data_IF_067232976479
#
_entry.id   IF_067232976479
#
_cell.length_a   1.000
_cell.length_b   1.000
_cell.length_c   1.000
_cell.angle_alpha   90.00
_cell.angle_beta   90.00
_cell.angle_gamma   90.00
#
_symmetry.space_group_name_H-M   'P 1'
#
loop_
_entity.id
_entity.type
_entity.pdbx_description
1 polymer ?
#
# COMPACT_ATOMS: atom_id res chain seq x y z
N UNK A 1 5.06 4.24 15.80
CA UNK A 1 6.36 3.87 16.16
C UNK A 1 6.87 3.11 14.59
N UNK A 2 7.80 3.90 14.88
CA UNK A 2 8.83 3.49 13.68
C UNK A 2 9.58 2.11 13.32
N UNK A 3 9.55 1.28 12.64
CA UNK A 3 10.31 0.32 12.11
C UNK A 3 10.92 0.46 10.78
N UNK A 4 12.64 0.86 10.56
CA UNK A 4 13.40 0.75 9.37
C UNK A 4 12.86 -0.71 8.84
N UNK A 5 13.44 0.21 7.70
CA UNK A 5 13.68 -0.81 6.13
C UNK A 5 13.22 -2.41 7.15
N UNK A 6 12.17 -3.24 6.75
CA UNK A 6 12.75 -4.22 6.97
C UNK A 6 13.68 -5.34 6.21
N UNK A 7 14.96 -4.87 6.76
CA UNK A 7 15.96 -5.53 6.47
C UNK A 7 16.19 -7.38 6.50
N UNK A 8 14.93 -7.80 6.77
CA UNK A 8 14.22 -9.16 6.93
C UNK A 8 13.87 -9.69 5.65
N UNK A 9 14.60 -10.83 5.09
CA UNK A 9 13.66 -11.35 3.62
C UNK A 9 12.70 -12.81 4.36
N UNK A 10 12.60 -12.72 5.54
CA UNK A 10 11.58 -14.11 5.99
C UNK A 10 10.10 -12.95 6.15
N UNK A 11 9.98 -11.86 6.47
CA UNK A 11 8.95 -11.05 6.73
C UNK A 11 8.38 -10.60 5.04
N UNK A 12 8.95 -10.22 4.25
CA UNK A 12 9.09 -10.04 2.81
C UNK A 12 8.42 -11.38 2.24
N UNK A 13 9.26 -12.95 2.50
CA UNK A 13 8.59 -14.44 2.43
C UNK A 13 7.34 -14.76 3.30
N UNK A 14 6.98 -14.14 4.30
CA UNK A 14 5.76 -14.47 5.02
C UNK A 14 4.63 -13.86 4.59
N UNK A 15 5.01 -12.49 4.23
CA UNK A 15 3.77 -11.48 3.77
C UNK A 15 3.31 -12.19 2.54
N UNK A 16 4.36 -12.56 1.28
CA UNK A 16 3.98 -13.22 0.17
C UNK A 16 3.30 -14.55 0.55
N UNK A 17 3.80 -15.28 1.53
CA UNK A 17 3.31 -16.77 1.77
C UNK A 17 1.82 -16.74 2.14
N UNK A 18 1.48 -15.34 3.00
CA UNK A 18 0.38 -15.01 3.29
C UNK A 18 -0.59 -14.64 2.20
N UNK A 19 -0.54 -13.66 1.48
CA UNK A 19 -1.01 -13.35 0.66
C UNK A 19 -1.11 -14.40 -0.32
N UNK A 20 -0.15 -15.36 -1.14
CA UNK A 20 -0.64 -15.98 -1.71
C UNK A 20 -1.78 -17.75 -1.51
N UNK A 21 -1.69 -18.05 -0.19
CA UNK A 21 -2.43 -18.34 0.79
C UNK A 21 -3.80 -18.08 1.17
N UNK A 22 -4.18 -16.83 1.28
CA UNK A 22 -5.34 -15.91 1.57
C UNK A 22 -5.72 -15.95 0.21
N UNK A 23 -5.50 -15.08 -0.64
CA UNK A 23 -5.79 -14.29 -2.03
C UNK A 23 -6.56 -15.90 -2.66
N UNK A 24 -5.99 -16.97 -2.97
CA UNK A 24 -7.01 -18.42 -3.50
C UNK A 24 -8.06 -18.72 -2.90
N UNK A 25 -8.03 -18.43 -1.29
CA UNK A 25 -9.28 -19.00 -0.48
C UNK A 25 -10.57 -18.31 -0.35
N UNK A 26 -10.19 -16.53 -0.21
CA UNK A 26 -10.99 -15.98 -0.42
C UNK A 26 -12.04 -15.14 -1.84
N UNK A 27 -10.38 -15.94 -2.92
CA UNK A 27 -11.50 -15.87 -4.19
C UNK A 27 -12.41 -17.41 -4.81
N UNK A 28 -11.78 -18.27 -3.78
CA UNK A 28 -13.37 -19.35 -3.79
C UNK A 28 -14.50 -18.94 -3.17
N UNK A 29 -14.36 -18.63 -2.08
CA UNK A 29 -15.50 -17.83 -0.81
C UNK A 29 -16.59 -16.98 -2.15
N UNK A 30 -15.62 -15.94 -2.72
CA UNK A 30 -16.66 -15.01 -3.24
C UNK A 30 -17.00 -14.98 -4.48
N UNK A 31 -17.53 -16.34 -5.19
CA UNK A 31 -17.72 -16.86 -6.58
C UNK A 31 -18.55 -15.58 -7.19
N UNK A 32 -19.44 -14.85 -6.34
CA UNK A 32 -20.43 -14.70 -6.98
C UNK A 32 -20.04 -12.84 -7.63
N UNK A 33 -18.83 -12.22 -7.20
CA UNK A 33 -18.42 -11.20 -7.26
C UNK A 33 -16.83 -10.65 -7.56
N UNK A 34 -16.71 -11.68 -8.23
CA UNK A 34 -14.78 -11.86 -8.77
C UNK A 34 -14.50 -10.95 -9.77
N UNK A 35 -15.37 -10.23 -10.84
CA UNK A 35 -15.23 -8.76 -11.41
C UNK A 35 -14.55 -7.75 -10.04
N UNK A 36 -15.64 -7.84 -9.26
CA UNK A 36 -15.05 -6.75 -7.84
C UNK A 36 -13.79 -6.59 -7.10
N UNK A 37 -13.68 -8.29 -6.76
CA UNK A 37 -12.33 -8.61 -6.43
C UNK A 37 -11.15 -8.68 -7.10
N UNK A 38 -11.36 -8.81 -8.54
CA UNK A 38 -10.24 -8.81 -9.73
C UNK A 38 -10.05 -7.56 -9.98
N UNK A 39 -10.96 -6.56 -10.02
CA UNK A 39 -10.53 -4.95 -9.99
C UNK A 39 -9.90 -4.38 -8.85
N UNK A 40 -10.23 -5.12 -7.27
CA UNK A 40 -9.13 -4.85 -6.30
C UNK A 40 -7.65 -5.45 -6.23
N UNK A 41 -7.67 -6.55 -6.83
CA UNK A 41 -5.96 -6.73 -6.78
C UNK A 41 -5.12 -6.03 -7.84
N UNK A 42 -5.91 -5.76 -8.98
CA UNK A 42 -5.60 -5.45 -10.04
C UNK A 42 -5.00 -3.95 -9.58
N UNK A 43 -6.41 -3.29 -9.29
CA UNK A 43 -5.64 -1.64 -8.38
C UNK A 43 -4.79 -1.75 -7.50
N UNK A 44 -4.91 -2.75 -6.20
CA UNK A 44 -3.59 -2.82 -5.55
C UNK A 44 -2.67 -2.88 -6.21
N UNK A 45 -2.16 -3.97 -7.29
CA UNK A 45 -0.60 -3.93 -7.80
C UNK A 45 -0.42 -3.02 -8.85
N UNK A 46 -1.02 -2.19 -9.29
CA UNK A 46 -1.19 -1.04 -10.30
C UNK A 46 -1.02 0.53 -9.21
N UNK A 47 -1.56 0.44 -8.18
CA UNK A 47 -1.29 1.69 -7.15
C UNK A 47 0.56 1.88 -7.07
N UNK A 48 0.30 2.98 -7.23
CA UNK A 48 2.11 3.74 -7.06
C UNK A 48 2.45 3.47 -5.59
N UNK A 49 3.84 3.38 -5.78
CA UNK A 49 4.64 3.09 -4.48
C UNK A 49 4.77 3.90 -3.18
N UNK A 50 5.11 3.98 -1.97
CA UNK A 50 4.80 5.16 -0.72
C UNK A 50 5.49 6.12 -1.43
N UNK A 51 6.64 6.28 -1.65
CA UNK A 51 7.42 7.31 -2.24
C UNK A 51 6.93 7.95 -3.52
N UNK A 52 6.32 7.11 -4.39
CA UNK A 52 6.04 7.63 -5.60
C UNK A 52 4.71 8.52 -5.58
N UNK A 53 3.68 7.84 -4.71
CA UNK A 53 2.47 8.51 -4.35
C UNK A 53 2.80 10.11 -3.45
N UNK A 54 4.00 9.93 -2.33
CA UNK A 54 4.34 11.50 -2.19
C UNK A 54 4.90 12.29 -2.82
N UNK A 55 5.67 11.89 -4.05
CA UNK A 55 5.84 12.64 -4.71
C UNK A 55 5.04 13.46 -5.89
N UNK A 56 3.78 12.31 -6.29
CA UNK A 56 2.50 12.84 -6.77
C UNK A 56 2.10 14.17 -6.29
N UNK A 57 1.45 13.63 -4.34
CA UNK A 57 1.28 14.89 -3.54
C UNK A 57 2.23 16.28 -3.75
N UNK A 58 3.67 15.86 -3.67
CA UNK A 58 4.08 17.41 -4.11
C UNK A 58 3.85 17.71 -5.15
N UNK A 59 3.90 17.01 -6.25
CA UNK A 59 4.33 17.66 -7.73
C UNK A 59 2.33 18.36 -7.98
N UNK A 60 1.24 17.95 -6.80
CA UNK A 60 0.42 18.61 -7.22
C UNK A 60 -0.06 19.97 -6.36
N UNK A 61 1.45 20.13 -5.76
CA UNK A 61 0.92 21.46 -4.83
C UNK A 61 1.12 21.52 -3.51
N UNK A 62 0.84 20.44 -2.75
CA UNK A 62 1.14 20.22 -1.40
C UNK A 62 2.63 20.17 -0.80
N UNK A 63 2.57 20.76 0.41
CA UNK A 63 3.69 20.14 1.40
C UNK A 63 3.68 19.11 1.91
N UNK A 64 4.64 18.42 1.76
CA UNK A 64 4.98 17.02 2.38
C UNK A 64 5.90 17.39 3.65
N UNK A 65 5.74 16.94 5.00
CA UNK A 65 6.54 17.23 6.27
C UNK A 65 7.45 15.33 6.37
N UNK A 66 8.85 15.70 6.51
CA UNK A 66 9.59 14.51 6.63
C UNK A 66 8.89 13.25 5.78
N UNK A 67 8.88 12.29 6.06
CA UNK A 67 8.91 11.26 5.01
C UNK A 67 7.35 11.38 4.34
N UNK A 68 6.42 12.33 4.81
CA UNK A 68 5.32 12.13 3.89
C UNK A 68 3.88 11.30 3.89
N UNK A 69 4.23 9.88 4.55
CA UNK A 69 3.51 8.69 4.76
C UNK A 69 3.86 7.97 6.10
N UNK A 70 2.72 7.48 6.29
CA UNK A 70 2.62 6.37 7.59
C UNK A 70 2.48 5.05 7.25
N UNK A 71 3.41 3.95 7.35
CA UNK A 71 3.00 2.34 6.56
C UNK A 71 2.06 2.04 8.12
N UNK A 72 1.32 0.93 7.60
CA UNK A 72 0.42 -0.32 8.45
C UNK A 72 0.97 -1.29 8.06
N UNK A 73 0.41 -2.12 9.18
CA UNK A 73 0.78 -3.07 8.80
C UNK A 73 1.78 -3.97 8.04
N UNK A 74 3.20 -3.13 8.01
CA UNK A 74 4.63 -3.42 7.48
C UNK A 74 4.10 -2.86 5.96
N UNK A 75 3.53 -2.51 5.51
CA UNK A 75 3.37 -1.62 4.33
C UNK A 75 2.24 -2.25 3.40
N UNK A 76 1.29 -2.67 4.17
CA UNK A 76 -0.11 -3.43 3.16
C UNK A 76 -0.51 -2.32 2.58
N UNK A 77 -0.83 -1.31 3.87
CA UNK A 77 -1.43 0.06 3.12
C UNK A 77 -0.61 1.15 4.54
N UNK A 78 -0.61 2.30 4.16
CA UNK A 78 -0.02 3.68 4.05
C UNK A 78 -1.16 4.64 4.38
N UNK A 79 -0.90 6.04 5.33
CA UNK A 79 -1.49 6.57 5.06
C UNK A 79 -0.52 8.16 4.58
N UNK A 80 -1.00 8.35 4.10
CA UNK A 80 -0.33 9.73 3.35
C UNK A 80 -0.68 11.33 3.71
N UNK A 81 0.06 11.98 4.27
CA UNK A 81 -0.22 13.07 4.62
C UNK A 81 0.60 14.42 3.64
N UNK A 82 -0.36 15.58 3.43
CA UNK A 82 0.45 16.67 2.66
C UNK A 82 -0.69 18.09 3.67
N UNK A 83 0.04 19.47 3.42
CA UNK A 83 -0.25 20.16 3.51
C UNK A 83 -0.61 21.36 2.79
N UNK A 84 -1.77 22.20 2.47
CA UNK A 84 -1.96 23.03 1.35
C UNK A 84 -1.66 24.52 1.53
N UNK A 85 0.02 24.83 1.67
CA UNK A 85 0.34 26.24 1.75
C UNK A 85 -1.03 27.42 1.72
N UNK A 86 -0.92 27.57 2.35
CA UNK A 86 -1.43 29.36 2.89
C UNK A 86 -0.77 30.40 1.66
N UNK A 87 -0.93 30.90 0.47
CA UNK A 87 -0.88 31.89 -0.11
C UNK A 87 -1.52 33.01 -0.02
#
# INVERSE_FOLDING_TARGET
MEFSKVGNPLLNAAYKQWSFSAIPLIGQLVAADRDSYQYLVESIERFPSQDEFRDMIRDAGFDVAGCGYENLTGGVAAIHKGIKPLK
#
